data_IF_870589425908
#
_entry.id   IF_870589425908
#
_cell.length_a   1.000
_cell.length_b   1.000
_cell.length_c   1.000
_cell.angle_alpha   90.00
_cell.angle_beta   90.00
_cell.angle_gamma   90.00
#
_symmetry.space_group_name_H-M   'P 1'
#
loop_
_entity.id
_entity.type
_entity.pdbx_description
1 polymer ?
#
# COMPACT_ATOMS: atom_id res chain seq x y z
N UNK A 1 15.43 4.19 22.34
CA UNK A 1 16.14 5.55 21.58
C UNK A 1 15.08 6.52 21.72
N UNK A 2 14.72 7.86 22.37
CA UNK A 2 13.59 8.46 22.36
C UNK A 2 13.97 9.36 20.99
N UNK A 3 13.14 9.22 20.33
CA UNK A 3 13.22 9.98 18.75
C UNK A 3 12.59 11.50 19.37
N UNK A 4 13.47 12.41 19.76
CA UNK A 4 13.61 13.73 20.10
C UNK A 4 13.04 14.72 18.70
N UNK A 5 13.03 14.26 17.72
CA UNK A 5 12.23 15.00 16.42
C UNK A 5 10.84 14.48 16.28
N UNK A 6 10.47 13.55 16.51
CA UNK A 6 9.27 12.96 16.94
C UNK A 6 8.47 13.72 17.85
N UNK A 7 9.14 13.93 19.26
CA UNK A 7 9.12 14.58 20.17
C UNK A 7 8.52 15.67 19.69
N UNK A 8 9.84 16.48 19.21
CA UNK A 8 9.44 18.02 18.80
C UNK A 8 8.41 18.38 17.20
N UNK A 9 8.25 17.28 16.75
CA UNK A 9 7.05 17.12 15.42
C UNK A 9 5.81 17.21 16.21
N UNK A 10 5.02 16.75 17.65
CA UNK A 10 4.25 16.57 18.06
C UNK A 10 3.27 18.25 18.78
N UNK A 11 4.56 19.11 19.03
CA UNK A 11 4.01 20.24 19.31
C UNK A 11 3.66 21.32 18.11
N UNK A 12 2.87 21.70 17.85
CA UNK A 12 2.39 22.58 17.05
C UNK A 12 3.05 23.72 16.34
N UNK A 13 4.06 24.72 18.02
CA UNK A 13 4.59 25.88 17.51
C UNK A 13 6.32 24.95 17.29
N UNK A 14 6.80 23.98 17.61
CA UNK A 14 7.89 23.67 17.14
C UNK A 14 7.79 23.32 15.76
N UNK A 15 6.29 22.31 14.87
CA UNK A 15 6.27 21.78 14.25
C UNK A 15 6.65 23.22 12.76
N UNK A 16 5.69 24.49 13.51
CA UNK A 16 5.87 25.12 12.50
C UNK A 16 7.14 25.49 11.98
N UNK A 17 8.55 25.59 13.45
CA UNK A 17 9.90 26.76 13.39
C UNK A 17 10.27 25.17 12.16
N UNK A 18 10.26 23.76 12.64
CA UNK A 18 10.75 23.04 12.10
C UNK A 18 10.29 22.61 10.33
N UNK A 19 9.25 23.38 10.09
CA UNK A 19 9.05 23.23 8.79
C UNK A 19 9.50 24.68 7.98
N UNK A 20 9.75 25.89 8.64
CA UNK A 20 9.86 27.05 8.34
C UNK A 20 11.74 26.98 7.86
N UNK A 21 12.31 26.22 8.34
CA UNK A 21 13.88 25.62 8.51
C UNK A 21 14.15 24.65 7.02
N UNK A 22 12.85 24.13 6.89
CA UNK A 22 12.65 23.22 5.63
C UNK A 22 13.37 21.52 5.88
N UNK A 23 13.25 21.41 7.68
CA UNK A 23 13.34 20.27 8.44
C UNK A 23 12.22 18.88 7.96
N UNK A 24 12.81 17.97 7.14
CA UNK A 24 11.58 16.76 7.26
C UNK A 24 10.85 16.99 9.11
N UNK A 25 9.35 16.35 8.39
CA UNK A 25 9.04 15.70 10.10
C UNK A 25 8.33 14.69 9.62
N UNK A 26 8.85 13.94 10.73
CA UNK A 26 8.41 12.72 10.72
C UNK A 26 7.61 12.22 11.12
N UNK A 27 6.91 11.33 10.09
CA UNK A 27 5.51 10.79 10.75
C UNK A 27 5.34 10.07 11.62
N UNK A 28 4.57 10.36 12.71
CA UNK A 28 4.14 9.42 13.91
C UNK A 28 4.19 7.93 13.67
N UNK A 29 4.55 6.98 13.80
CA UNK A 29 4.48 5.76 13.43
C UNK A 29 3.18 5.05 14.25
N UNK A 30 2.52 4.43 13.76
CA UNK A 30 1.16 3.29 14.81
C UNK A 30 2.12 2.14 14.99
N UNK A 31 1.68 2.12 15.85
CA UNK A 31 2.53 0.77 17.08
C UNK A 31 1.52 -0.18 17.06
N UNK A 32 1.65 -1.12 17.13
CA UNK A 32 0.79 -2.66 18.40
C UNK A 32 1.25 -2.45 19.56
N UNK A 33 -0.36 -2.11 20.15
CA UNK A 33 0.12 -2.34 21.41
C UNK A 33 -0.46 -4.13 21.67
N UNK A 34 -0.03 -4.74 22.45
CA UNK A 34 -0.23 -6.18 22.57
C UNK A 34 -0.64 -7.23 21.50
N UNK A 35 -0.62 -8.21 21.65
CA UNK A 35 -1.07 -9.53 20.74
C UNK A 35 -2.60 -9.02 19.60
N UNK A 36 -2.58 -9.30 18.29
CA UNK A 36 -3.26 -9.01 17.63
C UNK A 36 -4.54 -9.68 18.07
N UNK A 37 -5.87 -9.48 17.94
CA UNK A 37 -7.22 -9.92 17.76
C UNK A 37 -7.45 -10.32 16.59
N UNK A 38 -8.29 -11.53 16.43
CA UNK A 38 -8.88 -12.33 15.11
C UNK A 38 -9.52 -11.21 14.62
N UNK A 39 -10.33 -10.17 15.06
CA UNK A 39 -10.99 -9.09 14.11
C UNK A 39 -9.99 -7.90 14.16
N UNK A 40 -8.54 -7.57 13.64
CA UNK A 40 -7.80 -6.11 14.38
C UNK A 40 -7.80 -5.20 12.80
N UNK A 41 -8.77 -5.43 11.98
CA UNK A 41 -8.85 -4.88 10.94
C UNK A 41 -10.01 -4.22 11.38
N UNK A 42 -11.14 -4.27 12.52
CA UNK A 42 -12.23 -3.76 12.10
C UNK A 42 -11.97 -2.00 12.01
N UNK A 43 -13.30 -1.18 11.58
CA UNK A 43 -13.23 0.14 11.12
C UNK A 43 -12.20 0.36 10.22
N UNK A 44 -11.26 -0.42 9.71
CA UNK A 44 -10.25 -0.09 8.09
C UNK A 44 -10.80 0.05 7.32
N UNK A 45 -10.83 0.34 6.23
CA UNK A 45 -11.28 0.36 4.43
C UNK A 45 -10.16 -0.17 3.49
N UNK A 46 -10.02 -1.39 3.38
CA UNK A 46 -9.09 -1.47 2.24
C UNK A 46 -9.79 -1.79 1.13
N UNK A 47 -9.03 -1.29 -0.21
CA UNK A 47 -9.23 -1.54 -1.41
C UNK A 47 -8.35 -2.49 -2.01
N UNK A 48 -9.05 -3.22 -2.40
CA UNK A 48 -8.70 -4.21 -3.39
C UNK A 48 -8.37 -4.34 -5.11
N UNK A 49 -7.28 -4.20 -5.89
CA UNK A 49 -7.23 -4.37 -7.51
C UNK A 49 -6.36 -5.49 -7.92
N UNK A 50 -7.00 -5.88 -9.32
CA UNK A 50 -6.26 -7.07 -9.89
C UNK A 50 -5.69 -7.07 -11.01
N UNK A 51 -4.54 -6.91 -11.34
CA UNK A 51 -4.42 -7.56 -12.94
C UNK A 51 -5.23 -9.07 -13.40
N UNK A 52 -5.74 -8.30 -14.98
CA UNK A 52 -6.56 -9.50 -15.70
C UNK A 52 -6.75 -11.36 -15.14
N UNK A 53 -5.66 -11.48 -14.87
CA UNK A 53 -5.45 -12.81 -14.88
C UNK A 53 -5.20 -13.23 -13.56
N UNK A 54 -5.57 -12.28 -12.45
CA UNK A 54 -4.71 -12.65 -10.94
C UNK A 54 -5.51 -13.62 -10.21
N UNK A 55 -4.94 -14.43 -9.58
CA UNK A 55 -5.47 -16.01 -9.25
C UNK A 55 -5.68 -15.76 -7.88
N UNK A 56 -5.70 -15.03 -6.77
CA UNK A 56 -5.38 -14.76 -5.33
C UNK A 56 -6.21 -13.80 -4.64
N UNK A 57 -6.90 -12.80 -5.65
CA UNK A 57 -7.66 -11.67 -5.39
C UNK A 57 -9.09 -12.60 -4.28
N UNK A 58 -9.70 -13.54 -4.61
CA UNK A 58 -10.90 -14.28 -3.92
C UNK A 58 -10.31 -14.78 -2.32
N UNK A 59 -8.96 -15.24 -2.48
CA UNK A 59 -8.45 -15.93 -0.86
C UNK A 59 -8.28 -14.68 0.11
N UNK A 60 -7.44 -13.65 -0.66
CA UNK A 60 -7.37 -12.32 0.06
C UNK A 60 -8.44 -11.51 0.64
N UNK A 61 -9.24 -11.61 -0.29
CA UNK A 61 -10.69 -11.06 0.23
C UNK A 61 -11.33 -11.31 1.05
N UNK A 62 -11.56 -12.96 1.04
CA UNK A 62 -11.73 -13.56 2.10
C UNK A 62 -11.05 -13.77 3.47
N UNK A 63 -9.68 -13.84 3.50
CA UNK A 63 -9.34 -13.60 4.42
C UNK A 63 -9.73 -11.75 5.34
N UNK A 64 -9.30 -10.73 4.31
CA UNK A 64 -9.47 -9.65 4.73
C UNK A 64 -10.56 -9.44 5.52
N UNK A 65 -12.11 -10.10 4.82
CA UNK A 65 -13.05 -10.17 5.61
C UNK A 65 -13.53 -10.84 6.73
N UNK A 66 -12.62 -11.96 6.93
CA UNK A 66 -12.68 -12.80 8.11
C UNK A 66 -12.20 -11.60 8.93
N UNK A 67 -10.77 -11.03 8.99
CA UNK A 67 -10.19 -10.18 9.94
C UNK A 67 -11.17 -9.03 10.47
N UNK A 68 -12.06 -8.67 10.18
CA UNK A 68 -12.74 -7.41 9.88
C UNK A 68 -12.88 -6.29 9.12
N UNK A 69 -12.24 -6.24 8.05
CA UNK A 69 -11.96 -5.49 7.30
C UNK A 69 -13.15 -4.67 6.36
N UNK A 70 -13.57 -3.70 6.18
CA UNK A 70 -14.64 -3.07 5.02
C UNK A 70 -13.77 -3.56 3.77
N UNK A 71 -13.69 -4.61 2.72
CA UNK A 71 -13.15 -4.54 1.85
C UNK A 71 -13.59 -4.25 0.63
N UNK A 72 -13.75 -2.73 -0.28
CA UNK A 72 -13.73 -2.34 -1.19
C UNK A 72 -12.73 -3.13 -2.66
N UNK A 73 -13.39 -2.96 -3.97
CA UNK A 73 -12.91 -3.78 -5.06
C UNK A 73 -12.78 -2.88 -6.21
N UNK A 74 -12.31 -2.67 -7.23
CA UNK A 74 -11.91 -1.92 -8.19
C UNK A 74 -10.54 -1.95 -8.80
N UNK A 75 -10.52 -2.21 -10.14
CA UNK A 75 -9.29 -2.24 -10.79
C UNK A 75 -8.69 -1.30 -11.40
N UNK A 76 -9.43 -0.29 -11.35
CA UNK A 76 -9.54 1.12 -12.35
C UNK A 76 -10.07 1.88 -11.08
N UNK A 77 -10.03 2.27 -9.93
CA UNK A 77 -11.15 3.00 -8.72
C UNK A 77 -11.48 4.38 -9.24
N UNK A 78 -12.06 4.70 -9.07
CA UNK A 78 -12.59 6.10 -9.14
C UNK A 78 -12.99 7.01 -7.34
N UNK A 79 -12.18 7.04 -6.70
CA UNK A 79 -12.83 7.49 -5.68
C UNK A 79 -13.36 8.82 -5.47
N UNK A 80 -14.50 8.82 -5.12
CA UNK A 80 -15.57 10.28 -4.59
C UNK A 80 -13.71 10.96 -3.61
N UNK A 81 -14.71 12.73 -3.44
CA UNK A 81 -13.52 13.74 -2.71
C UNK A 81 -13.01 12.49 -1.56
N UNK A 82 -14.05 12.57 -0.40
CA UNK A 82 -13.68 11.96 0.93
C UNK A 82 -13.37 10.75 0.76
N UNK A 83 -13.05 9.98 0.01
CA UNK A 83 -12.67 8.58 0.67
C UNK A 83 -11.41 8.51 1.10
N UNK A 84 -11.12 7.48 1.53
CA UNK A 84 -9.74 7.11 2.28
C UNK A 84 -9.76 5.67 2.70
N UNK A 85 -8.38 5.62 2.63
CA UNK A 85 -8.48 3.87 2.22
C UNK A 85 -7.04 3.62 3.72
N UNK A 86 -6.99 2.52 4.55
CA UNK A 86 -6.45 2.39 5.47
C UNK A 86 -5.32 1.34 4.81
N UNK A 87 -5.95 0.76 3.94
CA UNK A 87 -4.68 0.12 3.00
C UNK A 87 -5.40 -0.40 1.87
N UNK A 88 -4.17 -0.48 0.77
CA UNK A 88 -4.70 -1.23 -0.58
C UNK A 88 -4.00 -2.24 -0.68
N UNK A 89 -4.31 -3.50 -1.79
CA UNK A 89 -4.04 -4.57 -1.97
C UNK A 89 -4.65 -4.84 -3.73
N UNK A 90 -3.22 -4.82 -4.20
CA UNK A 90 -3.00 -5.57 -5.55
C UNK A 90 -2.32 -6.68 -5.89
N UNK A 91 -3.61 -7.25 -6.48
CA UNK A 91 -3.03 -8.84 -7.15
C UNK A 91 -2.72 -8.43 -8.68
N UNK A 92 -0.82 -8.48 -8.59
CA UNK A 92 -0.58 -9.10 -9.91
C UNK A 92 0.02 -10.14 -10.28
N UNK A 93 -0.64 -11.78 -9.74
CA UNK A 93 -0.08 -12.54 -9.95
C UNK A 93 -0.50 -13.32 -11.27
N UNK A 94 -0.99 -12.62 -11.73
CA UNK A 94 -1.29 -13.07 -13.31
C UNK A 94 -0.41 -12.25 -14.99
N UNK A 95 0.17 -11.50 -14.48
CA UNK A 95 0.52 -10.66 -15.17
C UNK A 95 1.75 -11.73 -15.87
N UNK A 96 1.66 -11.65 -17.77
CA UNK A 96 2.56 -12.47 -18.25
C UNK A 96 2.74 -11.63 -19.53
N UNK A 97 2.54 -10.35 -19.31
CA UNK A 97 3.23 -9.37 -20.09
C UNK A 97 3.58 -8.16 -19.85
N UNK A 98 4.24 -7.52 -20.58
CA UNK A 98 4.92 -5.75 -20.00
C UNK A 98 3.79 -4.66 -19.98
N UNK A 99 3.15 -5.01 -21.01
CA UNK A 99 1.89 -4.01 -21.26
C UNK A 99 1.03 -4.05 -20.10
N UNK A 100 0.78 -5.25 -19.39
CA UNK A 100 -0.19 -5.17 -18.42
C UNK A 100 0.01 -4.71 -16.77
N UNK A 101 1.25 -4.09 -16.64
CA UNK A 101 2.30 -2.79 -15.87
C UNK A 101 0.94 -1.09 -15.79
N UNK A 102 0.29 -1.49 -17.50
CA UNK A 102 -0.10 -0.35 -17.15
C UNK A 102 -1.73 -0.70 -16.18
N UNK A 103 -1.98 -1.64 -15.68
CA UNK A 103 -3.01 -1.65 -14.16
C UNK A 103 -2.83 -1.15 -12.82
N UNK A 104 -1.23 -1.03 -12.62
CA UNK A 104 -0.84 -0.56 -11.92
C UNK A 104 -0.96 0.93 -11.55
N UNK A 105 -0.68 1.38 -12.72
CA UNK A 105 -0.80 2.98 -12.65
C UNK A 105 -2.43 3.50 -12.83
N UNK A 106 -3.39 2.39 -13.66
CA UNK A 106 -4.52 2.63 -13.42
C UNK A 106 -5.08 2.72 -11.86
N UNK A 107 -4.83 1.25 -11.27
CA UNK A 107 -5.20 1.28 -9.81
C UNK A 107 -4.41 2.25 -9.15
N UNK A 108 -2.88 2.49 -8.77
CA UNK A 108 -2.40 3.33 -7.56
C UNK A 108 -2.44 4.48 -7.41
N UNK A 109 -2.78 5.26 -9.53
CA UNK A 109 -2.93 6.81 -9.44
C UNK A 109 -3.89 7.33 -8.74
N UNK A 110 -4.90 6.75 -9.23
CA UNK A 110 -6.28 7.59 -8.45
C UNK A 110 -6.61 7.56 -7.06
N UNK A 111 -5.70 6.78 -5.99
CA UNK A 111 -5.74 6.40 -4.73
C UNK A 111 -4.77 6.37 -4.36
N UNK A 112 -3.53 7.45 -4.69
CA UNK A 112 -2.17 7.62 -3.49
C UNK A 112 -2.54 8.54 -2.38
N UNK A 113 -3.13 9.36 -3.36
CA UNK A 113 -3.46 10.35 -1.88
C UNK A 113 -4.61 10.79 -1.32
N UNK A 114 -5.08 9.41 -1.10
CA UNK A 114 -6.11 8.87 -0.56
C UNK A 114 -6.31 7.85 0.75
N UNK A 115 -4.81 7.49 0.80
CA UNK A 115 -3.98 7.00 1.94
C UNK A 115 -4.77 7.45 3.18
N UNK A 116 -4.81 6.95 4.30
CA UNK A 116 -4.59 7.48 5.74
C UNK A 116 -2.97 7.34 6.01
N UNK A 117 -2.81 8.50 7.45
CA UNK A 117 -1.51 7.60 7.67
C UNK A 117 -1.38 6.79 7.95
N UNK A 118 0.33 6.02 7.99
CA UNK A 118 0.36 4.69 8.73
C UNK A 118 -0.14 3.33 7.87
N UNK A 119 -0.53 3.47 6.21
CA UNK A 119 -1.40 2.94 5.56
C UNK A 119 -0.49 2.32 5.35
N UNK A 120 -1.18 0.88 5.14
CA UNK A 120 -0.75 -0.79 4.80
C UNK A 120 -0.79 -0.70 2.84
N UNK A 121 0.69 -0.72 2.46
CA UNK A 121 0.23 -1.72 0.94
C UNK A 121 0.50 -2.80 0.52
N UNK A 122 0.06 -3.68 -0.35
CA UNK A 122 0.66 -4.89 0.23
C UNK A 122 0.15 -5.28 -1.72
N UNK A 123 1.52 -6.07 -2.41
CA UNK A 123 1.37 -6.45 -3.33
C UNK A 123 1.67 -7.71 -3.79
N UNK A 124 0.69 -8.64 -4.13
CA UNK A 124 0.66 -9.78 -4.27
C UNK A 124 1.67 -10.02 -6.10
N UNK A 125 2.64 -11.39 -6.11
CA UNK A 125 3.19 -11.21 -7.14
C UNK A 125 3.68 -12.97 -7.63
N UNK A 126 3.90 -13.12 -8.61
CA UNK A 126 4.69 -14.02 -9.39
C UNK A 126 6.00 -14.05 -9.05
N UNK A 127 7.14 -14.79 -8.82
CA UNK A 127 8.17 -15.07 -8.85
C UNK A 127 8.99 -14.84 -10.10
N UNK A 128 10.26 -13.78 -10.32
CA UNK A 128 10.71 -13.30 -11.52
C UNK A 128 11.04 -15.15 -12.38
N UNK A 129 11.47 -15.59 -11.27
CA UNK A 129 12.40 -16.67 -11.67
C UNK A 129 11.39 -18.59 -11.90
N UNK A 130 10.17 -17.98 -11.84
CA UNK A 130 9.31 -19.05 -12.05
C UNK A 130 7.98 -18.64 -13.62
N UNK A 131 8.44 -17.95 -13.79
CA UNK A 131 7.98 -17.27 -15.49
C UNK A 131 8.80 -17.75 -16.51
N UNK A 132 7.64 -18.67 -17.54
CA UNK A 132 8.16 -19.22 -18.39
C UNK A 132 8.64 -18.67 -20.07
N UNK A 133 8.06 -16.97 -19.64
CA UNK A 133 8.95 -16.35 -20.49
C UNK A 133 9.41 -15.45 -20.46
N UNK A 134 10.36 -14.12 -21.19
CA UNK A 134 10.68 -13.32 -21.03
C UNK A 134 10.13 -12.20 -21.12
N UNK A 135 8.89 -12.04 -21.38
CA UNK A 135 8.03 -10.44 -21.45
C UNK A 135 7.44 -10.67 -19.62
N UNK A 136 7.07 -12.57 -19.20
CA UNK A 136 6.57 -12.32 -18.00
C UNK A 136 7.47 -11.83 -17.06
N UNK A 137 8.78 -12.63 -16.96
CA UNK A 137 10.03 -12.34 -15.98
C UNK A 137 10.12 -10.64 -15.69
N UNK A 138 10.06 -10.35 -16.63
CA UNK A 138 10.40 -8.55 -16.94
C UNK A 138 9.39 -8.19 -16.23
N UNK A 139 8.15 -8.48 -16.61
CA UNK A 139 7.01 -7.68 -16.01
C UNK A 139 6.93 -8.01 -14.09
N UNK A 140 6.98 -9.54 -13.84
CA UNK A 140 7.18 -9.35 -12.71
C UNK A 140 8.20 -8.87 -11.47
N UNK A 141 9.27 -8.72 -12.66
CA UNK A 141 10.42 -7.74 -11.90
C UNK A 141 10.33 -6.48 -12.13
N UNK A 142 9.49 -5.74 -12.98
CA UNK A 142 9.07 -4.47 -12.84
C UNK A 142 8.19 -4.10 -12.08
N UNK A 143 7.16 -4.81 -11.44
CA UNK A 143 6.77 -5.27 -10.31
C UNK A 143 7.03 -4.82 -8.85
N UNK A 144 8.35 -5.59 -8.92
CA UNK A 144 9.38 -4.96 -7.92
C UNK A 144 9.90 -3.69 -7.70
N UNK A 145 9.86 -3.28 -9.14
CA UNK A 145 10.57 -1.33 -9.31
C UNK A 145 9.83 -0.94 -8.58
N UNK A 146 8.36 -0.94 -8.96
CA UNK A 146 7.31 -0.16 -8.68
C UNK A 146 7.11 -0.43 -7.23
N UNK A 147 7.01 -1.19 -6.61
CA UNK A 147 6.82 -1.47 -5.27
C UNK A 147 8.25 -0.55 -4.20
N UNK A 148 9.60 -0.55 -4.89
CA UNK A 148 10.36 0.03 -4.62
C UNK A 148 10.07 1.15 -4.80
N UNK A 149 9.79 1.82 -5.71
CA UNK A 149 9.38 3.61 -5.93
C UNK A 149 8.06 3.69 -5.11
N UNK A 150 7.32 3.27 -5.27
CA UNK A 150 5.80 3.19 -4.34
C UNK A 150 6.13 3.38 -2.59
N UNK A 151 7.10 3.01 -2.51
CA UNK A 151 7.61 2.85 -0.92
C UNK A 151 8.04 3.99 -0.84
N UNK A 152 9.13 4.67 -1.68
CA UNK A 152 9.51 5.89 -1.49
C UNK A 152 8.35 7.05 -1.22
N UNK A 153 7.10 7.39 -2.04
CA UNK A 153 6.11 8.47 -2.06
C UNK A 153 5.25 8.13 -1.34
N UNK A 154 5.32 7.15 -0.75
CA UNK A 154 4.06 7.12 0.45
C UNK A 154 4.60 7.08 1.89
N UNK A 155 6.35 6.72 1.93
CA UNK A 155 7.32 6.31 2.96
C UNK A 155 6.72 7.58 4.47
N UNK A 156 6.70 9.14 3.37
CA UNK A 156 6.80 10.27 4.30
C UNK A 156 5.62 10.41 5.25
N UNK A 157 4.28 9.38 5.25
CA UNK A 157 3.45 9.39 5.69
C UNK A 157 3.23 8.28 6.66
N UNK A 158 4.49 7.29 6.86
CA UNK A 158 4.37 6.72 7.75
C UNK A 158 3.87 5.22 7.24
N UNK A 159 3.18 5.06 5.94
CA UNK A 159 2.97 3.64 5.24
C UNK A 159 3.78 3.02 4.77
N UNK A 160 3.42 1.96 4.80
CA UNK A 160 4.74 0.99 3.69
C UNK A 160 4.48 -0.11 3.08
N UNK A 161 5.02 -0.37 1.68
CA UNK A 161 4.67 -0.84 0.95
C UNK A 161 5.43 -2.45 0.88
N UNK A 162 4.88 -3.64 0.74
CA UNK A 162 5.32 -4.52 1.07
C UNK A 162 4.98 -5.60 -0.36
N UNK A 163 5.48 -6.52 -0.84
CA UNK A 163 5.17 -7.28 -1.58
C UNK A 163 5.81 -9.16 -1.31
N UNK A 164 4.59 -9.87 -1.79
CA UNK A 164 4.35 -11.26 -1.15
C UNK A 164 4.71 -11.86 -2.91
N UNK A 165 5.42 -12.64 -2.62
CA UNK A 165 5.44 -13.88 -4.19
C UNK A 165 4.79 -15.38 -3.35
#
# INVERSE_FOLDING_TARGET
>A
MSDYLVKASSNATLRSVIKTVGLPTPATLARAQGPYQERFLDDQTVLIGAAANASATAEVSAVLNSTGATVERGDKPAPGDDAKYDALVFDATGMTDVAELRSLYDFFNPVARKLTGNARVVVLASQPEAMETVSAAAAARAVEGFVRSFAKEIGGFGSTVNMLY
#
